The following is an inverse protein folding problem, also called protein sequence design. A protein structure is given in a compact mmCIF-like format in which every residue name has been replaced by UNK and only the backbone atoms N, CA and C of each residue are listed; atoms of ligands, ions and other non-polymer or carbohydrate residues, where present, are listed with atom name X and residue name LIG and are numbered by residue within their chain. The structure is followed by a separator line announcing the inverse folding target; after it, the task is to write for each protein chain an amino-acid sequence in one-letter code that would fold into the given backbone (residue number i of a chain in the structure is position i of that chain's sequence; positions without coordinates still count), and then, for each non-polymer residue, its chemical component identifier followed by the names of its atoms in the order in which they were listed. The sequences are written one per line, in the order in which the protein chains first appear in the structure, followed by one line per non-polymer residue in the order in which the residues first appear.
data_IF_820727646821
#
_entry.id   IF_820727646821
#
_cell.length_a   1.000
_cell.length_b   1.000
_cell.length_c   1.000
_cell.angle_alpha   90.00
_cell.angle_beta   90.00
_cell.angle_gamma   90.00
#
_symmetry.space_group_name_H-M   'P 1'
#
loop_
_entity.id
_entity.type
_entity.pdbx_description
1 polymer ?
#
# COMPACT_ATOMS: atom_id res chain seq x y z
N UNK A 1 14.06 -3.72 24.66
CA UNK A 1 12.90 -3.06 25.74
C UNK A 1 11.97 -3.65 24.88
N UNK A 2 10.71 -4.33 25.74
CA UNK A 2 9.45 -4.66 25.19
C UNK A 2 8.88 -3.40 25.17
N UNK A 3 8.68 -2.75 23.69
CA UNK A 3 7.29 -1.73 23.36
C UNK A 3 5.91 -2.94 23.59
N UNK A 4 5.43 -2.07 24.87
CA UNK A 4 4.11 -2.71 25.24
C UNK A 4 3.06 -2.24 24.32
N UNK A 5 2.89 -2.69 22.93
CA UNK A 5 1.92 -2.23 21.32
C UNK A 5 0.69 -2.90 22.13
N UNK A 6 -0.54 -2.06 21.98
CA UNK A 6 -1.72 -2.93 22.09
C UNK A 6 -1.55 -3.58 20.89
N UNK A 7 -2.80 -4.55 20.67
CA UNK A 7 -2.49 -5.41 19.87
C UNK A 7 -2.69 -4.90 18.19
N UNK A 8 -3.83 -3.98 18.06
CA UNK A 8 -3.68 -3.32 17.05
C UNK A 8 -2.68 -2.61 16.52
N UNK A 9 -1.93 -1.89 17.29
CA UNK A 9 -0.64 -0.81 17.25
C UNK A 9 0.37 -2.02 16.73
N UNK A 10 0.58 -3.30 17.23
CA UNK A 10 1.63 -4.62 16.52
C UNK A 10 0.91 -4.77 15.24
N UNK A 11 -0.05 -5.03 14.91
CA UNK A 11 -0.21 -5.35 13.19
C UNK A 11 -0.21 -4.12 12.62
N UNK A 12 0.06 -2.85 13.04
CA UNK A 12 -0.09 -1.71 12.27
C UNK A 12 1.59 -1.46 12.30
N UNK A 13 2.21 -2.05 13.62
CA UNK A 13 4.03 -2.04 13.62
C UNK A 13 4.32 -3.03 12.44
N UNK A 14 3.78 -4.00 12.38
CA UNK A 14 4.05 -5.45 11.59
C UNK A 14 4.07 -4.53 9.99
N UNK A 15 3.04 -4.58 9.67
CA UNK A 15 2.54 -4.03 8.65
C UNK A 15 4.02 -2.80 7.85
N UNK A 16 4.42 -2.21 9.15
CA UNK A 16 5.37 -0.91 8.10
C UNK A 16 6.95 -1.97 8.18
N UNK A 17 6.85 -2.57 8.76
CA UNK A 17 8.34 -3.35 8.85
C UNK A 17 8.47 -4.46 7.89
N UNK A 18 7.30 -4.93 7.35
CA UNK A 18 7.08 -6.38 6.63
C UNK A 18 7.71 -5.66 5.03
N UNK A 19 6.51 -3.98 5.01
CA UNK A 19 6.54 -3.16 3.49
C UNK A 19 8.22 -2.85 3.39
N UNK A 20 8.19 -1.65 4.52
CA UNK A 20 9.78 -1.56 4.42
C UNK A 20 10.89 -2.53 4.28
N UNK A 21 11.19 -3.66 4.34
CA UNK A 21 11.93 -4.76 4.81
C UNK A 21 11.75 -5.26 2.92
N UNK A 22 10.59 -5.74 2.41
CA UNK A 22 10.34 -5.77 1.03
C UNK A 22 10.89 -4.74 -0.07
N UNK A 23 10.84 -3.27 1.01
CA UNK A 23 11.13 -2.74 -0.67
C UNK A 23 12.92 -2.53 -0.07
N UNK A 24 13.45 -2.87 0.63
CA UNK A 24 15.00 -2.58 0.67
C UNK A 24 15.59 -3.67 0.58
N UNK A 25 14.77 -5.29 0.44
CA UNK A 25 15.34 -6.30 -0.18
C UNK A 25 15.37 -5.94 -1.79
N UNK A 26 14.58 -5.53 -2.59
CA UNK A 26 14.63 -5.12 -4.04
C UNK A 26 16.01 -4.25 -4.16
N UNK A 27 15.79 -3.36 -3.11
CA UNK A 27 16.49 -2.09 -3.55
C UNK A 27 17.81 -2.39 -3.61
N UNK A 28 17.92 -3.37 -2.56
CA UNK A 28 19.64 -4.23 -2.33
C UNK A 28 19.97 -5.30 -3.35
N UNK A 29 18.57 -5.56 -4.26
CA UNK A 29 19.22 -6.48 -5.49
C UNK A 29 19.21 -8.12 -4.77
N UNK A 30 18.34 -7.89 -3.80
CA UNK A 30 18.35 -9.20 -2.66
C UNK A 30 18.20 -10.48 -3.70
N UNK A 31 17.40 -10.63 -4.87
CA UNK A 31 17.29 -11.64 -5.75
C UNK A 31 18.16 -12.05 -6.42
N UNK A 32 19.56 -11.12 -6.72
CA UNK A 32 20.21 -10.98 -7.35
C UNK A 32 21.81 -11.50 -6.45
N UNK A 33 21.45 -11.48 -5.47
CA UNK A 33 22.35 -11.56 -4.31
C UNK A 33 22.80 -13.54 -4.35
N UNK A 34 24.37 -14.15 -3.81
CA UNK A 34 24.69 -14.76 -3.54
C UNK A 34 23.71 -15.81 -2.75
N UNK A 35 23.75 -14.46 -1.75
CA UNK A 35 22.91 -15.43 -0.59
C UNK A 35 21.37 -15.86 -0.85
N UNK A 36 20.85 -15.06 -1.88
CA UNK A 36 19.70 -15.78 -1.73
C UNK A 36 19.59 -16.90 -2.74
N UNK A 37 20.52 -17.08 -3.79
CA UNK A 37 20.87 -18.12 -4.55
C UNK A 37 21.18 -19.44 -3.42
N UNK A 38 21.74 -19.19 -2.56
CA UNK A 38 21.98 -20.33 -1.34
C UNK A 38 21.11 -20.59 -0.31
N UNK A 39 20.75 -19.72 -0.19
CA UNK A 39 19.18 -19.70 0.71
C UNK A 39 18.69 -20.84 0.74
N UNK A 40 18.61 -22.00 1.92
CA UNK A 40 17.74 -22.91 2.11
C UNK A 40 15.86 -22.88 2.57
N UNK A 41 15.49 -22.94 1.74
CA UNK A 41 13.88 -22.95 1.67
C UNK A 41 13.26 -24.33 2.84
N UNK A 42 12.29 -23.95 3.58
CA UNK A 42 12.03 -24.71 4.54
C UNK A 42 11.08 -25.64 4.22
N UNK A 43 10.42 -25.69 2.19
CA UNK A 43 9.32 -25.86 1.88
C UNK A 43 10.28 -27.01 0.68
N UNK A 44 9.15 -28.45 0.17
CA UNK A 44 9.94 -29.42 -0.86
C UNK A 44 10.32 -28.69 -1.66
N UNK A 45 11.83 -29.19 -2.68
CA UNK A 45 12.48 -28.51 -3.92
C UNK A 45 11.37 -28.34 -4.86
N UNK A 46 10.19 -29.01 -5.13
CA UNK A 46 9.02 -28.70 -6.32
C UNK A 46 9.11 -27.29 -5.68
N UNK A 47 8.27 -26.91 -4.62
CA UNK A 47 8.09 -25.54 -3.97
C UNK A 47 8.82 -24.45 -4.06
N UNK A 48 9.60 -24.64 -3.70
CA UNK A 48 11.20 -23.99 -4.11
C UNK A 48 11.28 -23.44 -5.78
N UNK A 49 11.51 -24.42 -5.97
CA UNK A 49 11.45 -24.23 -8.11
C UNK A 49 10.05 -22.94 -8.23
N UNK A 50 8.70 -23.68 -8.16
CA UNK A 50 7.85 -22.90 -8.32
C UNK A 50 7.78 -21.84 -7.23
N UNK A 51 8.48 -21.18 -6.83
CA UNK A 51 8.71 -19.74 -5.90
C UNK A 51 9.51 -18.87 -6.98
N UNK A 52 10.64 -19.83 -6.65
CA UNK A 52 11.66 -18.99 -7.40
C UNK A 52 11.28 -18.83 -9.21
N UNK A 53 10.69 -19.96 -9.64
CA UNK A 53 9.91 -18.78 -11.02
C UNK A 53 9.47 -18.00 -10.92
N UNK A 54 8.20 -17.46 -10.32
CA UNK A 54 7.70 -16.45 -9.61
C UNK A 54 8.54 -15.39 -9.51
N UNK A 55 9.34 -15.85 -8.77
CA UNK A 55 10.04 -14.59 -8.02
C UNK A 55 10.88 -13.86 -8.69
N UNK A 56 11.37 -14.77 -10.31
CA UNK A 56 12.40 -14.61 -11.35
C UNK A 56 11.38 -13.66 -12.17
N UNK A 57 10.14 -14.53 -12.58
CA UNK A 57 9.31 -13.48 -13.20
C UNK A 57 8.69 -12.37 -13.23
N UNK A 58 8.38 -12.00 -11.81
CA UNK A 58 7.67 -11.24 -10.92
C UNK A 58 8.81 -10.14 -10.39
N UNK A 59 10.26 -10.41 -9.96
CA UNK A 59 10.48 -9.84 -8.96
C UNK A 59 9.86 -10.04 -7.30
N UNK A 60 10.50 -9.26 -6.80
CA UNK A 60 9.92 -8.41 -5.37
C UNK A 60 8.58 -7.03 -5.10
N UNK A 61 9.25 -6.56 -6.43
CA UNK A 61 7.83 -5.59 -6.29
C UNK A 61 7.56 -5.31 -7.91
N UNK A 62 6.25 -5.90 -7.69
CA UNK A 62 5.43 -6.10 -9.34
C UNK A 62 3.65 -5.36 -8.83
N UNK A 63 3.14 -5.31 -10.27
CA UNK A 63 2.11 -4.33 -9.64
C UNK A 63 1.11 -5.14 -8.85
N UNK A 64 0.97 -6.27 -8.68
CA UNK A 64 0.15 -7.00 -7.95
C UNK A 64 0.50 -6.82 -6.17
N UNK A 65 1.67 -7.01 -6.31
CA UNK A 65 2.52 -6.29 -4.78
C UNK A 65 2.18 -4.91 -4.38
N UNK A 66 2.07 -4.06 -5.70
CA UNK A 66 1.44 -2.67 -5.25
C UNK A 66 0.18 -2.49 -4.73
N UNK A 67 -0.30 -3.40 -5.10
CA UNK A 67 -2.43 -3.80 -4.50
C UNK A 67 -2.33 -4.36 -2.65
N UNK A 68 -1.14 -5.13 -2.59
CA UNK A 68 -0.99 -5.65 -1.57
C UNK A 68 -0.81 -4.89 -0.21
N UNK A 69 0.39 -3.94 -0.60
CA UNK A 69 1.13 -2.62 0.17
C UNK A 69 0.16 -1.67 0.01
N UNK A 70 -0.48 -1.13 -0.77
CA UNK A 70 -1.56 -0.47 -0.76
C UNK A 70 -2.49 -0.48 0.08
N UNK A 71 -2.84 -1.75 -0.02
CA UNK A 71 -3.97 -2.60 1.17
C UNK A 71 -3.41 -2.48 2.39
N UNK A 72 -2.21 -2.90 2.87
CA UNK A 72 -1.27 -3.02 4.11
C UNK A 72 -1.43 -1.80 4.64
N UNK A 73 -0.93 -0.90 3.33
CA UNK A 73 -0.86 0.88 4.66
C UNK A 73 -1.78 1.81 4.46
N UNK A 74 -2.86 1.62 3.38
CA UNK A 74 -3.97 2.50 3.26
C UNK A 74 -5.46 1.73 3.83
N UNK A 75 -5.97 0.53 3.76
CA UNK A 75 -7.27 -0.14 4.24
C UNK A 75 -6.52 -0.54 5.34
N UNK A 76 -5.92 -1.65 6.26
CA UNK A 76 -5.36 -2.02 7.55
C UNK A 76 -5.12 -0.83 8.05
N UNK A 77 -4.44 0.55 8.42
CA UNK A 77 -3.95 1.54 9.16
C UNK A 77 -5.48 2.40 9.95
N UNK A 78 -6.28 2.47 8.42
CA UNK A 78 -7.92 3.35 8.39
C UNK A 78 -8.89 1.76 9.50
N UNK A 79 -8.57 0.82 9.50
CA UNK A 79 -9.72 0.20 10.22
C UNK A 79 -8.72 -0.21 11.60
N UNK A 80 -7.94 -0.21 11.65
CA UNK A 80 -7.37 -0.38 13.21
C UNK A 80 -7.40 0.69 13.75
N UNK A 81 -6.55 1.89 13.05
CA UNK A 81 -6.75 3.30 14.39
C UNK A 81 -7.62 3.99 13.75
N UNK A 82 -8.89 4.14 13.12
CA UNK A 82 -9.80 4.62 12.78
C UNK A 82 -9.18 6.18 12.62
N UNK A 83 -10.05 6.97 13.58
CA UNK A 83 -9.80 8.22 13.18
C UNK A 83 -8.67 9.08 13.87
N UNK A 84 -7.43 8.23 14.54
CA UNK A 84 -6.04 8.45 14.73
C UNK A 84 -5.04 8.53 13.78
N UNK A 85 -5.92 7.30 12.11
CA UNK A 85 -5.18 7.84 11.01
C UNK A 85 -5.51 9.02 9.75
N UNK A 86 -4.91 10.25 10.77
CA UNK A 86 -4.52 11.02 10.10
C UNK A 86 -4.15 11.69 8.59
N UNK A 87 -3.96 10.79 8.12
CA UNK A 87 -3.38 11.12 6.74
C UNK A 87 -4.14 11.16 5.57
N UNK A 88 -5.27 11.33 5.85
CA UNK A 88 -6.42 11.50 4.62
C UNK A 88 -6.08 12.64 3.74
N UNK A 89 -5.68 13.67 4.05
CA UNK A 89 -5.91 15.34 4.33
C UNK A 89 -4.83 15.06 3.01
N UNK A 90 -3.54 15.07 3.77
CA UNK A 90 -1.74 14.96 2.88
C UNK A 90 -1.81 13.76 2.09
N UNK A 91 -2.53 12.75 2.11
CA UNK A 91 -2.72 11.61 0.84
C UNK A 91 -3.40 12.56 0.05
N UNK A 92 -4.33 13.29 -0.11
CA UNK A 92 -5.39 13.49 -1.01
C UNK A 92 -4.44 14.39 -1.95
N UNK A 93 -3.71 15.59 -0.87
CA UNK A 93 -2.93 16.33 -1.48
C UNK A 93 -1.82 15.49 -2.33
N UNK A 94 -1.35 14.98 -1.76
CA UNK A 94 -0.18 14.14 -2.61
C UNK A 94 -0.50 13.39 -3.68
N UNK A 95 -1.26 12.60 -3.65
CA UNK A 95 -1.90 11.59 -4.85
C UNK A 95 -2.53 12.43 -5.79
N UNK A 96 -3.14 14.42 -5.62
CA UNK A 96 -3.37 14.84 -6.60
C UNK A 96 -2.09 15.36 -7.14
N UNK A 97 -1.29 15.52 -7.05
CA UNK A 97 -0.06 15.21 -8.31
C UNK A 97 0.43 14.43 -9.48
N UNK A 98 -0.20 13.16 -8.99
CA UNK A 98 -0.02 11.74 -9.95
C UNK A 98 -1.12 11.35 -10.29
N UNK A 99 -2.02 11.58 -10.13
CA UNK A 99 -3.69 11.35 -11.31
C UNK A 99 -3.24 12.01 -12.33
N UNK A 100 -3.35 10.96 -13.20
CA UNK A 100 -3.38 11.23 -15.22
C UNK A 100 -5.16 11.22 -15.22
N UNK A 101 -5.77 10.70 -14.85
CA UNK A 101 -7.20 11.05 -15.11
C UNK A 101 -8.04 10.55 -13.87
N UNK A 102 -9.29 11.20 -13.93
CA UNK A 102 -9.83 10.87 -12.60
C UNK A 102 -11.79 11.55 -13.37
N UNK A 103 -12.75 10.34 -12.46
CA UNK A 103 -14.09 10.84 -13.12
C UNK A 103 -14.66 10.58 -11.22
N UNK A 104 -15.77 11.26 -10.87
CA UNK A 104 -16.58 10.57 -10.76
C UNK A 104 -17.99 11.33 -10.54
N UNK A 105 -19.30 10.36 -10.07
CA UNK A 105 -20.34 10.69 -9.85
C UNK A 105 -21.04 11.00 -8.46
N UNK A 106 -20.28 10.52 -7.91
CA UNK A 106 -20.40 10.90 -6.00
C UNK A 106 -21.08 12.15 -5.89
N UNK A 107 -22.41 12.58 -5.44
CA UNK A 107 -23.41 13.61 -4.96
C UNK A 107 -22.31 13.92 -3.87
N UNK A 108 -22.52 14.83 -3.16
CA UNK A 108 -21.73 16.47 -3.10
C UNK A 108 -20.22 16.17 -1.88
N UNK A 109 -19.39 15.91 -3.55
CA UNK A 109 -17.94 15.81 -3.62
C UNK A 109 -17.67 16.95 -4.35
N UNK A 110 -17.42 18.43 -3.38
CA UNK A 110 -16.64 19.23 -4.30
C UNK A 110 -15.62 18.73 -5.48
N UNK A 111 -14.70 17.94 -4.53
CA UNK A 111 -13.64 17.65 -5.23
C UNK A 111 -13.63 16.53 -5.12
N UNK A 112 -12.97 15.70 -5.63
CA UNK A 112 -12.47 13.85 -5.64
C UNK A 112 -11.86 13.41 -4.29
N UNK A 113 -12.28 12.52 -3.48
CA UNK A 113 -11.55 12.49 -2.44
C UNK A 113 -10.59 11.11 -2.63
N UNK A 114 -9.49 11.29 -3.17
CA UNK A 114 -8.52 10.45 -3.28
C UNK A 114 -8.15 9.61 -2.66
N UNK A 115 -8.18 9.61 -1.38
CA UNK A 115 -8.29 8.77 -0.23
C UNK A 115 -9.17 8.02 -0.14
N UNK A 116 -10.70 7.69 0.17
CA UNK A 116 -11.82 7.06 0.14
C UNK A 116 -11.64 6.59 -1.22
N UNK A 117 -11.78 6.91 -2.27
CA UNK A 117 -12.15 6.09 -3.55
C UNK A 117 -10.95 5.14 -3.81
N UNK A 118 -9.89 5.35 -3.88
CA UNK A 118 -8.48 4.86 -3.83
C UNK A 118 -8.66 3.72 -2.66
N UNK A 119 -8.86 4.09 -1.97
CA UNK A 119 -8.72 2.51 -0.57
C UNK A 119 -10.28 1.95 -0.59
N UNK A 120 -11.28 2.72 -0.99
CA UNK A 120 -12.00 1.63 -1.21
C UNK A 120 -12.07 0.53 -2.31
N UNK A 121 -11.59 0.91 -3.69
CA UNK A 121 -10.86 0.54 -4.70
C UNK A 121 -10.36 -0.54 -4.47
N UNK A 122 -8.99 -0.23 -3.61
CA UNK A 122 -7.60 -1.52 -3.25
C UNK A 122 -8.82 -2.46 -1.81
N UNK A 123 -9.36 -2.30 -1.24
CA UNK A 123 -10.18 -2.69 -0.40
C UNK A 123 -10.98 -4.03 -1.07
N UNK A 124 -12.26 -3.17 -2.03
CA UNK A 124 -12.84 -4.47 -2.98
C UNK A 124 -12.48 -5.13 -4.23
N UNK A 125 -11.08 -4.58 -4.32
CA UNK A 125 -10.08 -5.50 -5.34
C UNK A 125 -10.70 -4.76 -6.72
N UNK A 126 -11.08 -3.73 -7.03
CA UNK A 126 -11.16 -3.10 -8.23
C UNK A 126 -10.40 -2.44 -8.64
N UNK A 127 -9.23 -2.68 -8.82
CA UNK A 127 -7.83 -1.95 -9.59
C UNK A 127 -7.80 -3.09 -10.73
N UNK A 128 -7.75 -2.05 -11.61
CA UNK A 128 -7.48 -2.93 -13.50
C UNK A 128 -5.90 -2.22 -13.77
N UNK A 129 -4.82 -3.17 -14.00
CA UNK A 129 -3.87 -2.76 -14.30
C UNK A 129 -3.54 -2.78 -16.42
N UNK A 130 -2.87 -2.12 -16.53
CA UNK A 130 -2.33 -2.27 -18.00
C UNK A 130 -1.48 -1.48 -18.39
N UNK A 131 -0.95 -1.97 -19.74
CA UNK A 131 0.53 -1.16 -20.26
C UNK A 131 0.16 -0.31 -21.41
N UNK A 132 0.26 0.73 -21.94
CA UNK A 132 0.62 1.75 -22.86
C UNK A 132 1.78 2.52 -22.86
N UNK A 133 2.30 2.69 -24.41
CA UNK A 133 3.02 3.33 -24.76
C UNK A 133 5.04 2.57 -23.58
N UNK A 134 4.68 1.39 -23.47
CA UNK A 134 6.01 0.67 -22.87
C UNK A 134 5.57 1.39 -21.12
N UNK A 135 4.98 2.03 -20.97
CA UNK A 135 4.26 2.48 -19.33
C UNK A 135 3.62 1.53 -18.27
N UNK A 136 3.41 0.95 -17.62
CA UNK A 136 1.95 0.83 -16.48
C UNK A 136 1.76 1.66 -16.15
N UNK A 137 0.50 0.73 -15.86
CA UNK A 137 -0.91 2.06 -15.37
C UNK A 137 -1.70 1.19 -14.07
N UNK A 138 -2.42 1.71 -13.67
CA UNK A 138 -3.27 1.61 -12.49
C UNK A 138 -5.06 2.13 -12.65
N UNK A 139 -5.99 2.08 -12.99
CA UNK A 139 -7.46 2.41 -12.37
C UNK A 139 -8.20 1.63 -11.36
N UNK A 140 -8.28 2.87 -10.08
CA UNK A 140 -8.90 2.53 -9.24
C UNK A 140 -10.29 2.82 -9.38
N UNK A 141 -10.92 1.66 -9.53
CA UNK A 141 -12.64 1.86 -9.23
C UNK A 141 -13.26 1.63 -8.16
N UNK A 142 -13.96 3.19 -7.90
CA UNK A 142 -14.96 2.57 -6.29
C UNK A 142 -16.60 2.82 -6.81
N UNK A 143 -17.66 1.95 -6.82
CA UNK A 143 -18.99 2.49 -6.79
C UNK A 143 -19.63 1.60 -6.02
N UNK A 144 -20.87 2.19 -5.95
CA UNK A 144 -21.83 1.80 -4.74
C UNK A 144 -22.58 1.03 -5.37
N UNK A 145 -22.64 -0.44 -5.32
CA UNK A 145 -23.67 -1.45 -5.46
C UNK A 145 -24.68 -1.44 -5.43
N UNK A 146 -25.73 -1.09 -6.24
CA UNK A 146 -27.09 -0.79 -6.05
C UNK A 146 -27.98 0.54 -5.36
N UNK A 147 -26.86 1.63 -5.89
CA UNK A 147 -27.39 3.16 -5.52
C UNK A 147 -27.72 3.78 -6.46
N UNK A 148 -29.06 4.23 -6.19
CA UNK A 148 -30.03 5.31 -7.22
C UNK A 148 -29.91 6.67 -7.27
N UNK A 149 -29.32 7.45 -7.65
CA UNK A 149 -28.51 7.00 -9.01
C UNK A 149 -27.39 6.12 -8.36
N UNK A 150 -27.02 5.40 -9.97
CA UNK A 150 -25.74 4.92 -9.47
C UNK A 150 -24.45 5.60 -9.27
N UNK A 151 -23.59 5.64 -8.50
CA UNK A 151 -22.47 6.51 -8.00
C UNK A 151 -20.97 5.66 -8.43
N UNK A 152 -20.18 6.14 -9.19
CA UNK A 152 -18.99 5.63 -9.09
C UNK A 152 -17.86 6.88 -9.54
N UNK A 153 -16.75 6.63 -9.49
CA UNK A 153 -15.61 7.03 -9.29
C UNK A 153 -14.55 6.36 -9.84
N UNK A 154 -13.48 6.85 -10.93
CA UNK A 154 -12.26 6.04 -11.66
C UNK A 154 -11.46 7.07 -11.37
N UNK A 155 -9.83 6.77 -10.66
CA UNK A 155 -8.91 7.25 -10.43
C UNK A 155 -7.90 6.73 -11.34
N UNK A 156 -7.07 7.18 -12.13
CA UNK A 156 -6.04 6.43 -12.71
C UNK A 156 -4.54 7.60 -12.84
N UNK A 157 -3.76 6.41 -12.50
CA UNK A 157 -2.40 6.68 -12.14
C UNK A 157 -1.07 5.58 -13.16
N UNK A 158 -0.18 6.35 -13.14
CA UNK A 158 1.68 5.59 -13.19
C UNK A 158 1.56 4.68 -12.26
N UNK A 159 1.46 3.38 -12.45
CA UNK A 159 2.40 2.22 -11.48
C UNK A 159 3.53 2.76 -10.43
N UNK A 160 4.40 3.19 -11.31
CA UNK A 160 5.36 4.37 -11.11
C UNK A 160 5.37 5.38 -9.61
N UNK A 161 3.90 6.31 -10.01
CA UNK A 161 3.55 7.09 -9.55
C UNK A 161 2.77 7.00 -7.89
N UNK A 162 2.21 5.33 -7.94
CA UNK A 162 1.57 4.70 -6.96
C UNK A 162 2.82 4.08 -6.18
N UNK A 163 3.93 4.28 -6.63
CA UNK A 163 5.42 3.26 -5.54
C UNK A 163 5.83 4.82 -5.16
N UNK A 164 5.59 6.19 -5.43
CA UNK A 164 5.68 7.15 -4.77
C UNK A 164 4.71 7.76 -3.40
N UNK A 165 3.19 7.45 -4.00
CA UNK A 165 2.11 7.53 -3.20
C UNK A 165 2.43 6.39 -2.04
N UNK A 166 3.03 5.39 -2.51
CA UNK A 166 3.40 4.32 -0.66
C UNK A 166 4.58 4.69 0.03
N UNK A 167 5.80 5.25 -0.96
CA UNK A 167 6.61 6.03 0.09
C UNK A 167 6.40 7.02 0.62
N UNK A 168 5.64 7.84 0.45
CA UNK A 168 4.80 8.93 1.10
C UNK A 168 3.96 8.17 2.00
N UNK A 169 3.34 7.03 1.73
CA UNK A 169 2.13 6.58 2.98
C UNK A 169 3.50 6.10 4.16
N UNK A 170 4.17 5.52 3.38
CA UNK A 170 5.30 4.48 4.69
C UNK A 170 5.89 6.00 5.45
N UNK A 171 6.26 7.04 5.36
CA UNK A 171 6.88 8.35 5.47
C UNK A 171 5.77 8.39 7.00
N UNK A 172 5.09 8.60 6.26
CA UNK A 172 3.95 9.77 7.38
C UNK A 172 3.21 8.20 8.51
N UNK A 173 2.95 7.33 8.15
CA UNK A 173 2.76 6.67 9.05
C UNK A 173 3.74 5.82 9.95
N UNK A 174 5.01 5.72 9.45
CA UNK A 174 6.41 5.73 10.23
C UNK A 174 6.04 7.17 11.30
N UNK A 175 6.15 8.20 11.04
CA UNK A 175 6.12 9.64 11.94
C UNK A 175 5.12 9.22 12.99
N UNK A 176 3.69 9.00 12.76
CA UNK A 176 2.65 8.55 13.47
C UNK A 176 3.67 7.93 14.58
N UNK A 177 4.06 6.81 13.98
CA UNK A 177 4.72 5.61 14.84
C UNK A 177 5.34 5.88 15.99
N UNK A 178 6.26 6.86 15.61
CA UNK A 178 7.73 7.40 16.31
C UNK A 178 7.12 8.48 17.16
N UNK A 179 5.93 9.00 17.14
CA UNK A 179 5.20 9.99 18.19
C UNK A 179 4.88 9.08 19.01
N UNK A 180 4.23 7.86 18.72
CA UNK A 180 3.39 7.36 19.89
C UNK A 180 4.82 6.53 20.72
N UNK A 181 5.33 5.73 19.61
CA UNK A 181 6.69 4.99 20.79
C UNK A 181 7.23 6.19 21.17
N UNK A 182 7.61 7.47 20.93
CA UNK A 182 8.54 8.22 22.07
C UNK A 182 6.90 8.88 23.21
N UNK A 183 6.07 9.25 23.27
CA UNK A 183 4.98 9.37 24.22
C UNK A 183 5.00 8.28 25.39
N UNK A 184 5.10 7.39 24.58
CA UNK A 184 5.28 6.26 25.88
C UNK A 184 6.55 6.09 26.70
N UNK A 185 7.64 6.44 25.95
CA UNK A 185 8.63 6.18 26.80
C UNK A 185 8.29 7.09 27.95
N UNK A 186 8.06 8.40 27.90
CA UNK A 186 8.11 9.43 28.55
C UNK A 186 6.80 9.08 29.66
N UNK A 187 5.85 8.54 29.36
CA UNK A 187 5.18 8.17 30.38
C UNK A 187 5.45 6.92 31.46
N UNK A 188 6.45 6.41 31.09
CA UNK A 188 7.48 5.71 31.91
C UNK A 188 8.28 6.07 32.94
N UNK A 189 8.72 7.14 32.77
CA UNK A 189 9.69 8.39 33.79
C UNK A 189 9.16 8.65 34.71
#
# INVERSE_FOLDING_TARGET
MKINLEKNESIFCQIIANVSLLVELENNKFLGSNYYREMKWSCSESNKKNINTILDASGIGNPAMLQMFMYALLVVPKELLGKECCINVAFNNEAKKYVTYNTSTYCGEENINYYRHIRNSIAHSKCEYFTKDGEDYVTFKDDIPGGTPKQYCEIRMATKNVGKLMEFMLKELMELLNTKINNSLHENE
#
